data_IF_015933563124
#
_entry.id   IF_015933563124
#
_cell.length_a   1.000
_cell.length_b   1.000
_cell.length_c   1.000
_cell.angle_alpha   90.00
_cell.angle_beta   90.00
_cell.angle_gamma   90.00
#
_symmetry.space_group_name_H-M   'P 1'
#
loop_
_entity.id
_entity.type
_entity.pdbx_description
1 polymer ?
#
# COMPACT_ATOMS: atom_id res chain seq x y z
N UNK A 1 18.10 -75.86 13.95
CA UNK A 1 17.54 -75.13 13.74
C UNK A 1 17.57 -73.86 14.80
N UNK A 2 18.73 -72.76 13.74
CA UNK A 2 19.08 -71.21 14.35
C UNK A 2 18.30 -70.25 13.08
N UNK A 3 17.12 -69.80 14.52
CA UNK A 3 16.20 -68.40 13.42
C UNK A 3 16.64 -67.16 14.16
N UNK A 4 17.30 -66.70 12.37
CA UNK A 4 17.73 -65.11 12.46
C UNK A 4 16.80 -64.11 12.55
N UNK A 5 16.51 -63.58 13.71
CA UNK A 5 15.58 -62.39 13.60
C UNK A 5 16.60 -60.86 13.22
N UNK A 6 15.98 -60.11 12.05
CA UNK A 6 16.47 -59.40 11.49
C UNK A 6 15.57 -58.09 11.85
N UNK A 7 16.55 -57.27 12.70
CA UNK A 7 15.75 -56.20 13.07
C UNK A 7 16.25 -54.88 12.76
N UNK A 8 14.95 -54.61 11.66
CA UNK A 8 15.35 -53.23 10.64
C UNK A 8 15.14 -52.09 11.50
N UNK A 9 16.57 -51.24 11.52
CA UNK A 9 16.29 -49.95 12.12
C UNK A 9 16.02 -48.55 11.02
N UNK A 10 14.65 -48.31 11.34
CA UNK A 10 14.21 -47.21 10.51
C UNK A 10 15.07 -45.72 11.49
N UNK A 11 15.62 -45.18 10.49
CA UNK A 11 16.65 -43.60 10.86
C UNK A 11 14.68 -42.70 10.45
N UNK A 12 14.49 -42.21 11.65
CA UNK A 12 13.34 -41.09 11.04
C UNK A 12 14.44 -39.87 10.91
N UNK A 13 14.41 -39.43 9.41
CA UNK A 13 15.39 -38.57 9.18
C UNK A 13 13.94 -37.10 9.92
N UNK A 14 14.24 -36.16 10.71
CA UNK A 14 13.31 -34.98 11.38
C UNK A 14 13.78 -34.28 10.08
N UNK A 15 13.74 -33.78 9.46
CA UNK A 15 13.48 -32.60 8.31
C UNK A 15 13.45 -31.38 9.09
N UNK A 16 14.12 -30.53 9.85
CA UNK A 16 14.05 -29.16 10.78
C UNK A 16 13.39 -28.09 9.74
N UNK A 17 12.00 -27.76 9.51
CA UNK A 17 11.92 -26.73 9.07
C UNK A 17 12.54 -25.33 9.06
N UNK A 18 13.22 -24.93 8.46
CA UNK A 18 13.78 -23.70 8.84
C UNK A 18 12.62 -22.81 9.29
N UNK A 19 13.23 -21.82 10.41
CA UNK A 19 12.73 -21.46 11.31
C UNK A 19 12.35 -20.16 10.58
N UNK A 20 11.15 -19.67 10.36
CA UNK A 20 10.37 -18.35 9.61
C UNK A 20 11.25 -17.36 10.53
N UNK A 21 12.43 -16.36 9.49
CA UNK A 21 12.69 -15.51 9.74
C UNK A 21 11.77 -14.27 10.95
N UNK A 22 11.81 -14.53 12.18
CA UNK A 22 11.14 -13.00 12.82
C UNK A 22 11.59 -11.61 12.12
N UNK A 23 10.14 -11.40 11.24
CA UNK A 23 10.44 -9.92 10.99
C UNK A 23 10.87 -8.84 12.31
N UNK A 24 12.25 -8.23 12.04
CA UNK A 24 12.28 -7.20 13.07
C UNK A 24 11.20 -6.82 13.58
N UNK A 25 10.85 -6.40 14.99
CA UNK A 25 10.12 -5.17 15.11
C UNK A 25 9.92 -4.39 14.45
N UNK A 26 9.02 -3.76 14.10
CA UNK A 26 8.61 -2.38 13.70
C UNK A 26 9.55 -1.04 14.44
N UNK A 27 10.45 -0.34 13.58
CA UNK A 27 10.91 0.59 13.77
C UNK A 27 9.85 1.67 13.65
N UNK A 28 9.99 2.37 15.20
CA UNK A 28 9.04 3.65 15.19
C UNK A 28 9.67 5.36 15.24
N UNK A 29 9.11 5.97 15.20
CA UNK A 29 9.93 7.29 15.11
C UNK A 29 8.93 8.39 15.40
N UNK A 30 9.49 9.17 16.25
CA UNK A 30 8.67 10.16 16.71
C UNK A 30 8.25 11.56 15.23
N UNK A 31 7.13 11.92 14.99
CA UNK A 31 6.45 12.97 14.32
C UNK A 31 6.20 14.21 14.66
N UNK A 32 6.78 15.55 14.35
CA UNK A 32 5.43 16.60 14.95
C UNK A 32 4.12 16.38 14.43
N UNK A 33 3.14 16.42 14.99
CA UNK A 33 1.69 16.26 14.28
C UNK A 33 1.05 18.26 14.33
N UNK A 34 1.83 18.85 14.11
CA UNK A 34 1.87 20.08 13.22
C UNK A 34 2.28 19.88 12.13
N UNK A 35 3.18 19.75 11.58
CA UNK A 35 3.85 19.49 10.30
C UNK A 35 3.72 18.36 9.41
N UNK A 36 3.33 17.39 9.75
CA UNK A 36 3.95 16.18 9.54
C UNK A 36 2.45 15.29 9.46
N UNK A 37 1.08 15.87 10.00
CA UNK A 37 -0.25 15.02 9.99
C UNK A 37 -0.93 15.99 8.32
N UNK A 38 -1.04 15.06 8.08
CA UNK A 38 -1.83 15.22 6.46
C UNK A 38 -2.96 14.74 5.79
N UNK A 39 -3.62 13.77 7.24
CA UNK A 39 -5.05 13.42 6.92
C UNK A 39 -5.93 14.66 7.15
N UNK A 40 -6.77 13.85 6.14
CA UNK A 40 -8.57 15.12 6.57
C UNK A 40 -9.13 14.98 8.10
N UNK A 41 -9.05 15.91 8.71
CA UNK A 41 -9.70 15.87 10.38
C UNK A 41 -11.28 15.62 10.15
N UNK A 42 -12.17 16.07 9.05
CA UNK A 42 -13.27 15.42 9.63
C UNK A 42 -13.17 14.18 8.87
N UNK A 43 -12.37 13.62 8.40
CA UNK A 43 -12.73 12.41 8.09
C UNK A 43 -11.96 11.09 8.71
N UNK A 44 -10.42 11.39 9.53
CA UNK A 44 -9.90 10.51 10.40
C UNK A 44 -10.55 9.76 10.97
N UNK A 45 -11.68 10.21 11.97
CA UNK A 45 -12.34 9.17 12.45
C UNK A 45 -13.97 8.76 11.56
N UNK A 46 -14.17 9.39 11.03
CA UNK A 46 -15.68 8.47 10.37
C UNK A 46 -15.93 8.11 8.94
N UNK A 47 -14.45 8.12 8.12
CA UNK A 47 -14.06 7.69 7.03
C UNK A 47 -13.45 6.36 7.11
N UNK A 48 -12.15 6.42 8.06
CA UNK A 48 -11.19 5.12 8.53
C UNK A 48 -11.38 4.34 9.59
N UNK A 49 -12.09 5.58 10.69
CA UNK A 49 -12.13 5.56 12.30
C UNK A 49 -10.63 5.52 13.02
N UNK A 50 -10.86 5.36 14.02
CA UNK A 50 -9.47 4.86 15.12
C UNK A 50 -9.73 3.80 15.97
N UNK A 51 -8.67 3.39 16.20
CA UNK A 51 -8.48 2.93 17.25
C UNK A 51 -8.21 3.30 18.63
N UNK A 52 -9.02 3.60 19.95
CA UNK A 52 -8.57 3.96 21.12
C UNK A 52 -8.27 2.70 21.63
N UNK A 53 -7.03 2.87 22.64
CA UNK A 53 -6.68 1.96 23.64
C UNK A 53 -6.59 2.59 25.08
N UNK A 54 -6.91 2.34 26.43
CA UNK A 54 -6.64 2.51 27.98
C UNK A 54 -6.35 1.41 28.71
N UNK A 55 -5.68 2.05 29.81
CA UNK A 55 -5.49 0.90 30.62
C UNK A 55 -4.06 1.24 31.02
N UNK A 56 -3.51 0.30 31.63
CA UNK A 56 -1.88 0.01 32.37
C UNK A 56 -1.68 -1.56 31.60
N UNK A 57 -0.33 -1.83 32.51
CA UNK A 57 0.41 -3.18 32.32
C UNK A 57 -0.09 -4.39 32.51
N UNK A 58 -1.21 -4.13 33.22
CA UNK A 58 -1.54 -5.32 34.04
C UNK A 58 -3.13 -5.73 33.34
N UNK A 59 -4.07 -4.51 32.42
CA UNK A 59 -4.99 -4.43 32.15
C UNK A 59 -5.44 -3.31 30.58
N UNK A 60 -5.66 -3.75 30.32
CA UNK A 60 -5.80 -2.86 29.24
C UNK A 60 -6.81 -3.60 28.29
N UNK A 61 -8.09 -2.32 27.52
CA UNK A 61 -8.59 -2.69 26.46
C UNK A 61 -9.25 -1.37 25.35
N UNK A 62 -9.11 -1.97 24.06
CA UNK A 62 -9.23 -1.14 22.96
C UNK A 62 -10.72 -1.69 22.20
N UNK A 63 -10.76 -0.06 21.75
CA UNK A 63 -12.05 0.16 20.50
C UNK A 63 -11.80 0.84 19.28
N UNK A 64 -12.81 0.76 18.61
CA UNK A 64 -13.33 1.35 17.70
C UNK A 64 -13.94 2.68 17.99
N UNK A 65 -13.11 3.54 17.43
CA UNK A 65 -13.88 5.00 17.81
C UNK A 65 -14.28 6.18 16.70
N UNK A 66 -15.50 6.09 15.78
CA UNK A 66 -15.76 6.63 14.42
C UNK A 66 -16.05 8.61 15.00
N UNK A 67 -16.07 8.84 16.51
CA UNK A 67 -16.37 10.21 16.86
C UNK A 67 -15.26 10.59 17.06
N UNK A 68 -14.69 11.91 17.06
CA UNK A 68 -13.46 12.49 17.59
C UNK A 68 -12.87 13.86 17.05
N UNK A 69 -12.17 14.65 17.55
CA UNK A 69 -11.50 15.69 16.61
C UNK A 69 -10.06 15.90 17.45
N UNK A 70 -9.37 16.42 16.37
CA UNK A 70 -8.06 16.77 16.70
C UNK A 70 -8.54 18.46 16.06
N UNK A 71 -7.07 18.67 17.27
CA UNK A 71 -7.33 20.25 17.09
C UNK A 71 -6.04 20.67 18.55
N UNK A 72 -6.41 22.03 18.89
CA UNK A 72 -6.07 22.77 19.70
C UNK A 72 -6.83 23.39 21.04
N UNK A 73 -6.49 23.21 22.41
CA UNK A 73 -7.05 23.63 23.28
C UNK A 73 -6.06 24.21 24.51
N UNK A 74 -7.29 24.99 25.30
CA UNK A 74 -6.44 25.74 26.26
C UNK A 74 -4.79 26.15 26.37
N UNK A 75 -4.90 26.78 25.42
CA UNK A 75 -3.44 27.76 24.50
C UNK A 75 -3.18 27.08 23.28
N UNK A 76 -1.63 26.40 23.67
CA UNK A 76 -0.96 25.36 22.61
C UNK A 76 -0.99 24.49 22.63
N UNK A 77 -2.11 23.47 23.45
CA UNK A 77 -1.70 22.21 23.83
C UNK A 77 -2.61 22.00 22.39
N UNK A 78 -1.34 20.17 21.74
CA UNK A 78 -1.98 20.17 20.64
C UNK A 78 -2.95 18.73 21.52
N UNK A 79 -4.50 18.60 21.15
CA UNK A 79 -5.46 17.67 21.89
C UNK A 79 -5.92 16.81 20.60
N UNK A 80 -6.41 15.55 21.37
CA UNK A 80 -7.30 14.34 20.84
C UNK A 80 -8.92 14.48 21.70
N UNK A 81 -9.69 14.89 21.19
CA UNK A 81 -11.14 14.44 21.89
C UNK A 81 -11.19 12.92 21.50
N UNK A 82 -12.08 12.57 22.49
CA UNK A 82 -12.85 10.99 21.94
C UNK A 82 -14.15 10.70 22.28
N UNK A 83 -14.58 9.90 22.27
CA UNK A 83 -16.13 9.81 22.43
C UNK A 83 -16.62 8.59 23.13
N UNK A 84 -16.82 7.92 24.11
CA UNK A 84 -16.95 7.15 24.94
C UNK A 84 -18.64 6.67 24.59
N UNK A 85 -19.01 6.01 24.77
CA UNK A 85 -20.67 5.34 25.20
C UNK A 85 -20.61 4.58 26.58
N UNK A 86 -21.61 4.99 26.87
CA UNK A 86 -21.54 4.29 28.75
C UNK A 86 -21.34 3.15 28.55
N UNK A 87 -21.92 2.30 27.84
CA UNK A 87 -21.85 1.13 27.85
C UNK A 87 -20.67 0.59 27.54
N UNK A 88 -19.54 1.11 26.54
CA UNK A 88 -18.76 0.35 26.32
C UNK A 88 -17.36 0.25 27.60
N UNK A 89 -16.66 -1.37 27.03
CA UNK A 89 -16.06 -1.38 27.92
C UNK A 89 -14.83 -0.83 28.39
N UNK A 90 -14.49 -0.12 27.32
CA UNK A 90 -12.76 0.59 27.61
C UNK A 90 -13.10 1.57 28.22
N UNK A 91 -14.76 2.59 28.41
CA UNK A 91 -15.00 3.60 29.59
C UNK A 91 -14.19 3.32 30.69
N UNK A 92 -14.36 2.21 31.16
CA UNK A 92 -14.02 2.00 32.67
C UNK A 92 -12.57 1.75 32.72
N UNK A 93 -11.68 1.56 31.55
CA UNK A 93 -10.36 1.85 31.28
C UNK A 93 -10.09 3.46 31.68
N UNK A 94 -10.48 3.67 30.72
CA UNK A 94 -10.08 5.79 30.52
C UNK A 94 -10.93 6.09 31.79
N UNK A 95 -11.60 5.77 32.40
CA UNK A 95 -12.08 6.46 33.15
C UNK A 95 -11.06 6.43 34.87
N UNK A 96 -10.06 5.32 34.58
CA UNK A 96 -9.39 5.08 36.11
C UNK A 96 -7.81 5.41 35.08
N UNK A 97 -7.67 5.87 33.92
CA UNK A 97 -6.35 6.11 33.50
C UNK A 97 -5.61 7.27 33.25
N UNK A 98 -4.53 7.80 33.41
CA UNK A 98 -3.84 8.80 33.36
C UNK A 98 -3.53 9.68 31.89
N UNK A 99 -3.74 8.67 31.01
CA UNK A 99 -3.07 8.60 29.79
C UNK A 99 -3.72 7.10 28.42
N UNK A 100 -4.02 7.57 27.34
CA UNK A 100 -4.45 6.78 26.51
C UNK A 100 -3.82 6.89 25.23
N UNK A 101 -4.37 5.84 24.39
CA UNK A 101 -3.58 6.17 23.17
C UNK A 101 -4.70 5.96 22.10
N UNK A 102 -4.49 6.71 20.63
CA UNK A 102 -5.08 6.76 19.24
C UNK A 102 -4.50 6.50 18.43
N UNK A 103 -4.95 5.19 17.87
CA UNK A 103 -4.29 4.70 16.90
C UNK A 103 -4.70 4.80 14.94
N UNK A 104 -3.97 4.86 14.18
CA UNK A 104 -4.31 4.49 13.01
C UNK A 104 -3.79 3.01 12.24
N UNK A 105 -4.36 2.61 11.46
CA UNK A 105 -3.56 1.67 10.88
C UNK A 105 -3.53 1.57 9.45
N UNK A 106 -2.29 0.86 8.95
CA UNK A 106 -2.11 0.77 7.45
C UNK A 106 -3.69 0.53 6.26
N UNK A 107 -4.16 1.26 5.56
CA UNK A 107 -5.54 1.35 4.78
C UNK A 107 -5.83 -0.08 4.17
N UNK A 108 -4.99 -1.19 4.24
CA UNK A 108 -5.29 -2.62 3.68
C UNK A 108 -5.74 -3.15 5.13
N UNK A 109 -5.24 -2.96 6.39
CA UNK A 109 -5.26 -4.04 7.42
C UNK A 109 -6.28 -3.11 8.39
N UNK A 110 -6.52 -1.90 7.96
CA UNK A 110 -7.38 -0.67 9.12
C UNK A 110 -9.14 -1.48 8.98
N UNK A 111 -9.56 -1.38 7.91
CA UNK A 111 -10.85 -2.19 7.90
C UNK A 111 -11.62 -3.32 8.84
N UNK A 112 -10.44 -4.47 8.34
CA UNK A 112 -10.99 -5.53 9.20
C UNK A 112 -10.52 -4.98 10.84
N UNK A 113 -9.22 -4.27 11.08
CA UNK A 113 -9.11 -4.64 12.27
C UNK A 113 -10.17 -3.58 13.19
N UNK A 114 -10.14 -2.77 12.59
CA UNK A 114 -11.38 -1.85 12.96
C UNK A 114 -12.89 -1.99 13.00
N UNK A 115 -13.12 -3.05 12.11
CA UNK A 115 -14.46 -3.74 12.22
C UNK A 115 -14.73 -4.73 13.84
N UNK A 116 -13.50 -5.76 13.60
CA UNK A 116 -13.74 -6.32 14.30
C UNK A 116 -13.57 -6.04 15.89
N UNK A 117 -12.64 -4.90 16.76
CA UNK A 117 -12.62 -4.13 17.34
C UNK A 117 -13.81 -3.44 18.11
N UNK A 118 -14.40 -2.97 17.09
CA UNK A 118 -15.59 -1.89 17.23
C UNK A 118 -17.09 -3.16 17.87
N UNK A 119 -16.83 -4.51 17.19
CA UNK A 119 -18.22 -5.54 17.22
C UNK A 119 -17.93 -5.97 18.46
N UNK A 120 -16.87 -6.76 18.36
CA UNK A 120 -16.34 -7.43 19.70
C UNK A 120 -16.58 -6.70 21.12
N UNK A 121 -16.89 -7.41 22.29
CA UNK A 121 -16.68 -6.51 23.67
C UNK A 121 -15.20 -7.22 24.04
N UNK A 122 -14.48 -6.58 24.85
CA UNK A 122 -13.28 -6.84 25.51
C UNK A 122 -13.60 -7.61 26.49
N UNK A 123 -14.61 -7.78 26.97
CA UNK A 123 -15.46 -8.88 27.95
C UNK A 123 -15.80 -10.33 27.53
N UNK A 124 -15.67 -10.79 26.58
CA UNK A 124 -16.05 -12.11 25.62
C UNK A 124 -14.58 -12.53 25.23
N UNK A 125 -13.15 -11.86 25.59
CA UNK A 125 -12.15 -12.71 25.35
C UNK A 125 -11.57 -11.51 24.64
N UNK A 126 -9.97 -12.06 24.08
CA UNK A 126 -8.73 -11.24 23.83
C UNK A 126 -8.95 -11.14 22.31
N UNK A 127 -9.34 -9.51 21.89
CA UNK A 127 -9.67 -9.20 20.65
C UNK A 127 -8.28 -8.94 20.04
N UNK A 128 -6.85 -8.65 20.95
CA UNK A 128 -6.09 -8.56 19.97
C UNK A 128 -5.86 -9.59 19.62
N UNK A 129 -5.08 -10.71 20.13
CA UNK A 129 -4.81 -12.45 19.69
C UNK A 129 -5.61 -12.64 18.88
N UNK A 130 -7.14 -12.39 18.51
CA UNK A 130 -8.01 -12.94 17.28
C UNK A 130 -7.46 -12.11 15.87
N UNK A 131 -6.77 -10.93 15.70
CA UNK A 131 -6.62 -10.20 14.93
C UNK A 131 -4.84 -10.26 14.94
N UNK A 132 -4.08 -10.94 15.92
CA UNK A 132 -2.57 -11.03 16.06
C UNK A 132 -1.79 -9.96 15.81
N UNK A 133 -2.45 -9.12 16.45
CA UNK A 133 -1.85 -8.18 17.59
C UNK A 133 -1.10 -8.15 18.36
N UNK A 134 -0.31 -7.37 18.79
CA UNK A 134 0.47 -7.35 19.62
C UNK A 134 0.47 -5.79 20.59
N UNK A 135 0.14 -6.19 21.82
CA UNK A 135 0.54 -4.98 22.52
C UNK A 135 1.47 -4.58 23.26
N UNK A 136 1.98 -3.21 22.90
CA UNK A 136 2.92 -3.03 23.61
C UNK A 136 3.13 -1.84 24.25
N UNK A 137 4.08 -0.83 25.00
CA UNK A 137 3.78 0.15 26.09
C UNK A 137 4.57 1.40 25.59
N UNK A 138 4.11 2.74 25.65
CA UNK A 138 4.75 3.55 25.86
C UNK A 138 5.55 3.81 27.09
N UNK A 139 6.82 4.96 27.07
CA UNK A 139 7.13 4.80 28.59
C UNK A 139 6.57 5.29 29.63
N UNK A 140 5.85 6.20 29.31
CA UNK A 140 4.48 6.67 30.63
C UNK A 140 3.02 4.91 31.19
N UNK A 141 3.95 3.85 30.20
CA UNK A 141 2.63 2.27 30.29
C UNK A 141 1.60 2.99 29.95
N UNK A 142 1.21 3.30 28.77
CA UNK A 142 0.11 3.50 27.83
C UNK A 142 0.29 2.72 27.07
N UNK A 143 -0.78 1.73 27.06
CA UNK A 143 -0.85 0.71 25.61
C UNK A 143 -1.00 0.65 24.83
N UNK A 144 -0.52 0.41 23.20
CA UNK A 144 -0.84 0.55 22.23
C UNK A 144 -0.30 -0.94 21.24
N UNK A 145 -0.79 -1.24 20.00
CA UNK A 145 -0.19 -2.09 19.32
C UNK A 145 0.70 -1.73 18.18
N UNK A 146 1.43 -2.51 18.09
CA UNK A 146 3.00 -2.78 17.25
C UNK A 146 2.55 -3.09 15.96
N UNK A 147 1.25 -3.30 15.52
CA UNK A 147 0.80 -2.96 13.87
C UNK A 147 0.29 -1.49 13.95
N UNK A 148 -0.24 -0.29 14.46
CA UNK A 148 -0.31 0.69 14.00
C UNK A 148 0.60 1.26 13.51
N UNK A 149 0.07 1.94 12.56
CA UNK A 149 0.69 2.88 11.59
C UNK A 149 1.17 4.25 12.08
N UNK A 150 0.12 5.35 12.83
CA UNK A 150 0.68 6.33 13.88
C UNK A 150 -0.25 5.78 15.19
N UNK A 151 0.35 6.34 15.77
CA UNK A 151 0.20 6.21 17.54
C UNK A 151 0.27 7.54 18.34
N UNK A 152 -0.78 8.22 19.03
CA UNK A 152 -1.26 9.78 19.25
C UNK A 152 -0.91 8.78 20.91
N UNK A 153 -0.44 9.39 21.87
CA UNK A 153 -0.20 9.39 23.13
C UNK A 153 -0.96 10.65 24.13
N UNK A 154 -1.60 10.29 24.47
CA UNK A 154 -2.83 11.21 25.34
C UNK A 154 -2.51 11.83 26.83
N UNK A 155 -2.29 12.18 27.46
CA UNK A 155 -2.54 13.22 28.86
C UNK A 155 -3.87 13.04 28.92
N UNK A 156 -4.74 12.60 30.03
CA UNK A 156 -5.81 13.10 29.65
C UNK A 156 -6.13 14.41 30.48
N UNK A 157 -6.70 15.19 29.93
CA UNK A 157 -6.83 16.67 30.94
C UNK A 157 -8.31 16.73 31.15
N UNK A 158 -9.15 16.35 30.51
CA UNK A 158 -10.76 16.67 31.16
C UNK A 158 -11.48 15.08 30.60
N UNK A 159 -12.05 14.94 31.46
CA UNK A 159 -13.47 13.79 31.14
C UNK A 159 -15.33 14.76 31.48
N UNK A 160 -16.29 14.68 30.98
CA UNK A 160 -17.23 14.70 31.10
C UNK A 160 -18.40 14.28 30.20
N UNK A 161 -19.86 13.59 30.46
CA UNK A 161 -20.43 13.00 30.07
C UNK A 161 -21.39 14.54 29.46
N UNK A 162 -21.98 13.71 28.53
CA UNK A 162 -22.68 14.63 27.47
C UNK A 162 -23.99 15.14 28.87
N UNK A 163 -24.82 16.24 28.35
CA UNK A 163 -25.36 16.77 29.32
C UNK A 163 -26.83 16.78 28.09
N UNK A 164 -27.77 15.76 28.54
CA UNK A 164 -28.88 15.76 26.83
C UNK A 164 -29.84 16.84 26.82
N UNK A 165 -29.98 17.62 28.44
CA UNK A 165 -30.87 19.51 28.50
C UNK A 165 -30.28 19.86 27.87
N UNK A 166 -29.26 19.80 27.25
CA UNK A 166 -28.04 21.24 26.92
C UNK A 166 -28.21 20.89 25.30
N UNK A 167 -28.95 20.05 24.74
CA UNK A 167 -28.11 19.41 23.35
C UNK A 167 -29.73 20.07 22.58
N UNK A 168 -29.37 20.41 21.65
CA UNK A 168 -30.22 21.04 20.46
C UNK A 168 -30.99 19.71 19.89
N UNK A 169 -31.97 19.73 18.79
CA UNK A 169 -32.52 18.57 17.75
C UNK A 169 -32.23 17.23 17.36
N UNK A 170 -30.97 17.80 16.81
CA UNK A 170 -30.18 16.62 16.16
C UNK A 170 -29.48 15.48 17.30
N UNK A 171 -28.71 16.63 18.22
CA UNK A 171 -28.20 15.29 18.76
C UNK A 171 -29.00 14.35 19.75
N UNK A 172 -30.03 15.54 20.29
CA UNK A 172 -30.88 14.96 21.19
C UNK A 172 -31.61 13.75 21.00
N UNK A 173 -32.03 14.15 19.16
CA UNK A 173 -32.97 13.00 18.70
C UNK A 173 -32.04 11.49 18.59
N UNK A 174 -30.66 11.83 18.14
CA UNK A 174 -30.03 10.87 18.23
C UNK A 174 -29.75 10.05 19.53
N UNK A 175 -30.09 10.30 20.85
CA UNK A 175 -29.72 10.30 21.95
C UNK A 175 -31.04 9.48 22.74
N UNK A 176 -32.28 9.52 22.05
CA UNK A 176 -33.43 9.66 22.66
C UNK A 176 -33.72 7.76 22.46
N UNK A 177 -33.07 7.26 21.29
CA UNK A 177 -33.04 6.20 21.56
C UNK A 177 -31.48 4.97 21.18
N UNK A 178 -30.76 5.80 21.64
CA UNK A 178 -29.42 4.86 21.11
C UNK A 178 -29.00 4.00 22.17
N UNK A 179 -28.97 2.93 21.87
CA UNK A 179 -28.63 1.46 22.82
C UNK A 179 -27.28 1.65 23.82
N UNK A 180 -26.45 2.31 23.27
CA UNK A 180 -25.25 2.29 24.38
C UNK A 180 -24.94 3.46 25.16
N UNK A 181 -25.88 4.44 25.71
CA UNK A 181 -26.08 5.80 26.34
C UNK A 181 -25.73 6.34 25.77
N UNK A 182 -25.50 7.38 26.65
CA UNK A 182 -24.64 9.01 26.44
C UNK A 182 -23.60 8.74 26.44
N UNK A 183 -22.60 9.41 25.69
CA UNK A 183 -21.64 9.47 25.50
C UNK A 183 -20.67 10.81 26.37
N UNK A 184 -19.74 9.82 27.18
CA UNK A 184 -18.70 11.22 27.90
C UNK A 184 -17.48 11.34 26.88
N UNK A 185 -16.91 12.47 27.10
CA UNK A 185 -16.22 13.44 26.06
C UNK A 185 -15.13 12.97 26.76
N UNK A 186 -14.03 12.98 26.52
CA UNK A 186 -12.33 12.59 26.99
C UNK A 186 -11.46 13.50 26.17
N UNK A 187 -11.08 14.19 26.56
CA UNK A 187 -10.11 15.54 26.14
C UNK A 187 -8.17 15.31 26.55
N UNK A 188 -7.44 14.54 25.61
CA UNK A 188 -6.47 14.17 26.02
C UNK A 188 -5.23 15.07 25.45
N UNK A 189 -4.27 16.14 25.68
CA UNK A 189 -2.66 16.36 25.52
C UNK A 189 -2.02 15.23 24.89
N UNK A 190 -2.11 15.53 23.70
CA UNK A 190 -0.65 14.66 23.21
C UNK A 190 0.09 15.34 23.57
N UNK A 191 1.01 13.78 24.19
CA UNK A 191 2.33 14.34 24.70
C UNK A 191 3.11 13.88 23.55
N UNK A 192 2.81 12.62 23.27
CA UNK A 192 3.95 11.78 22.22
C UNK A 192 3.29 11.33 21.02
N UNK A 193 3.93 11.72 19.71
CA UNK A 193 2.92 11.20 18.36
C UNK A 193 3.76 10.30 17.63
N UNK A 194 4.05 8.86 17.11
CA UNK A 194 4.99 8.17 16.63
C UNK A 194 4.32 7.86 15.53
N UNK A 195 5.27 7.49 14.77
CA UNK A 195 4.51 6.11 13.37
C UNK A 195 5.91 5.18 12.99
N UNK A 196 5.23 4.13 12.12
CA UNK A 196 6.08 3.56 11.27
C UNK A 196 7.29 4.18 10.74
N UNK A 197 8.80 3.97 10.67
CA UNK A 197 9.84 4.71 9.78
C UNK A 197 9.64 3.80 9.06
N UNK A 198 8.81 4.04 7.70
CA UNK A 198 8.78 3.45 6.66
C UNK A 198 10.18 4.16 5.63
N UNK A 199 10.81 4.67 6.07
CA UNK A 199 12.55 5.55 5.82
C UNK A 199 13.45 4.32 5.04
N UNK A 200 13.14 3.52 5.54
CA UNK A 200 13.91 2.11 5.00
C UNK A 200 12.45 1.50 3.70
N UNK A 201 11.15 1.14 3.82
CA UNK A 201 10.75 0.70 2.51
C UNK A 201 11.32 1.82 1.48
N UNK A 202 11.54 1.34 0.23
CA UNK A 202 11.31 2.09 -0.66
C UNK A 202 10.20 2.68 -1.54
N UNK A 203 10.05 3.92 -1.76
CA UNK A 203 9.25 4.45 -2.12
C UNK A 203 8.69 3.85 -3.00
N UNK A 204 7.90 3.38 -3.72
CA UNK A 204 7.37 2.74 -4.57
C UNK A 204 7.22 3.60 -6.39
N UNK A 205 7.25 4.86 -5.60
CA UNK A 205 6.96 5.75 -6.67
C UNK A 205 8.57 6.11 -7.44
N UNK A 206 9.56 6.11 -6.46
CA UNK A 206 11.00 6.71 -6.75
C UNK A 206 11.05 5.40 -7.46
N UNK A 207 10.72 4.17 -6.43
CA UNK A 207 11.48 3.20 -7.12
C UNK A 207 10.81 2.44 -8.43
N UNK A 208 9.81 2.48 -8.72
CA UNK A 208 8.62 2.03 -9.94
C UNK A 208 9.30 3.18 -10.99
N UNK A 209 9.63 4.38 -11.04
CA UNK A 209 10.14 5.38 -11.86
C UNK A 209 11.94 5.01 -12.08
N UNK A 210 12.65 4.79 -11.35
CA UNK A 210 13.61 4.05 -11.28
C UNK A 210 13.92 2.95 -11.96
N UNK A 211 13.44 1.08 -12.14
CA UNK A 211 12.89 0.58 -12.81
C UNK A 211 12.74 1.06 -14.12
N UNK A 212 11.99 1.64 -14.77
CA UNK A 212 11.70 1.77 -16.02
C UNK A 212 12.87 3.07 -16.49
N UNK A 213 13.56 3.70 -15.82
CA UNK A 213 15.17 4.06 -16.47
C UNK A 213 15.59 3.05 -16.61
N UNK A 214 15.84 1.68 -15.80
CA UNK A 214 16.73 0.81 -16.42
C UNK A 214 15.83 -0.06 -17.45
N UNK A 215 14.29 -0.64 -17.68
CA UNK A 215 13.96 -0.31 -18.52
C UNK A 215 14.11 -0.14 -20.16
N UNK A 216 14.44 1.23 -19.98
CA UNK A 216 15.10 2.01 -21.40
C UNK A 216 16.05 1.32 -21.54
N UNK A 217 17.09 1.10 -20.96
CA UNK A 217 17.83 0.39 -21.19
C UNK A 217 17.99 -1.11 -21.62
N UNK A 218 17.01 -1.91 -21.20
CA UNK A 218 16.80 -3.25 -21.18
C UNK A 218 16.65 -3.20 -22.52
N UNK A 219 15.07 -2.22 -23.30
CA UNK A 219 14.31 -2.53 -24.54
C UNK A 219 15.35 -2.36 -25.85
N UNK A 220 16.47 -1.11 -25.17
CA UNK A 220 17.17 -0.76 -26.37
C UNK A 220 18.37 -1.86 -26.48
N UNK A 221 19.19 -2.47 -25.34
CA UNK A 221 19.60 -3.50 -25.45
C UNK A 221 19.70 -5.05 -25.71
N UNK A 222 17.98 -5.25 -26.01
CA UNK A 222 17.41 -6.31 -26.06
C UNK A 222 18.34 -7.40 -24.46
N UNK A 223 18.11 -6.94 -23.57
CA UNK A 223 18.57 -7.72 -22.26
C UNK A 223 17.34 -8.53 -21.40
N UNK A 224 17.85 -9.70 -22.09
CA UNK A 224 16.58 -10.54 -21.48
C UNK A 224 17.31 -10.75 -19.72
N UNK A 225 18.04 -10.73 -19.40
CA UNK A 225 18.82 -10.96 -18.49
C UNK A 225 18.35 -9.98 -17.28
N UNK A 226 18.12 -8.60 -17.58
CA UNK A 226 17.31 -7.44 -16.99
C UNK A 226 16.64 -7.04 -17.03
N UNK A 227 15.28 -7.70 -18.14
CA UNK A 227 13.79 -8.08 -18.15
C UNK A 227 13.75 -8.97 -17.17
N UNK A 228 14.24 -10.11 -17.21
CA UNK A 228 13.76 -10.78 -15.78
C UNK A 228 14.03 -10.44 -14.73
N UNK A 229 14.94 -9.38 -14.03
CA UNK A 229 14.76 -8.23 -13.20
C UNK A 229 13.88 -7.78 -13.36
N UNK A 230 13.24 -6.88 -14.00
CA UNK A 230 12.15 -5.62 -13.95
C UNK A 230 11.02 -6.19 -14.63
N UNK A 231 10.46 -7.15 -15.54
CA UNK A 231 9.33 -7.91 -15.65
C UNK A 231 9.15 -8.91 -14.64
N UNK A 232 7.37 -9.12 -14.36
CA UNK A 232 7.11 -10.15 -13.34
C UNK A 232 6.77 -11.09 -14.68
N UNK A 233 7.13 -12.19 -14.31
CA UNK A 233 7.22 -13.56 -14.92
C UNK A 233 5.29 -14.27 -15.39
N UNK A 234 4.33 -13.30 -14.19
CA UNK A 234 3.10 -13.34 -14.27
C UNK A 234 2.16 -11.48 -15.26
N UNK A 235 3.38 -11.65 -16.15
CA UNK A 235 3.21 -10.06 -16.74
C UNK A 235 2.19 -10.59 -17.94
N UNK A 236 1.00 -9.83 -18.47
CA UNK A 236 0.39 -10.14 -20.13
C UNK A 236 0.71 -9.34 -20.55
N UNK A 237 0.93 -8.81 -21.79
CA UNK A 237 0.96 -8.26 -22.56
C UNK A 237 0.40 -8.49 -24.16
N UNK A 238 -1.19 -7.51 -24.12
CA UNK A 238 -1.58 -7.89 -25.58
C UNK A 238 -0.62 -7.23 -26.64
N UNK A 239 -0.78 -7.28 -27.88
CA UNK A 239 0.09 -7.45 -28.78
C UNK A 239 -0.35 -6.80 -30.24
N UNK A 240 -0.97 -6.55 -31.23
CA UNK A 240 -1.02 -6.69 -32.39
C UNK A 240 -0.64 -7.81 -33.42
N UNK A 241 0.85 -8.09 -32.56
CA UNK A 241 1.37 -9.01 -33.86
C UNK A 241 1.32 -10.63 -32.86
N UNK A 242 0.25 -10.65 -31.59
CA UNK A 242 0.10 -11.99 -31.31
C UNK A 242 -1.57 -11.95 -30.98
N UNK A 243 -2.13 -13.13 -31.53
CA UNK A 243 -3.44 -13.08 -31.46
C UNK A 243 -3.88 -13.37 -29.58
N UNK A 244 -2.44 -14.32 -29.04
CA UNK A 244 -2.93 -14.76 -27.42
C UNK A 244 -1.37 -13.46 -26.83
N UNK A 245 -2.15 -13.26 -25.43
CA UNK A 245 -1.10 -12.01 -24.90
C UNK A 245 0.13 -12.69 -24.73
N UNK A 246 1.36 -12.37 -24.68
CA UNK A 246 2.96 -12.55 -24.48
C UNK A 246 3.15 -12.63 -23.30
N UNK A 247 3.82 -13.22 -22.60
CA UNK A 247 4.11 -13.43 -21.08
C UNK A 247 5.75 -13.05 -20.71
N UNK A 248 6.03 -12.73 -19.84
CA UNK A 248 6.89 -12.49 -18.76
C UNK A 248 8.05 -11.32 -20.05
N UNK A 249 9.50 -11.28 -19.17
CA UNK A 249 10.46 -10.57 -19.98
C UNK A 249 10.13 -11.21 -21.87
N UNK A 250 10.36 -12.51 -21.86
CA UNK A 250 10.67 -13.16 -22.95
C UNK A 250 9.37 -12.78 -24.11
N UNK A 251 8.38 -12.85 -24.08
CA UNK A 251 7.15 -11.95 -24.47
C UNK A 251 7.82 -11.14 -24.61
N UNK A 252 7.54 -10.00 -23.73
CA UNK A 252 8.14 -8.94 -24.18
C UNK A 252 9.26 -8.30 -25.00
N UNK A 253 10.63 -8.88 -24.69
CA UNK A 253 11.40 -8.67 -25.78
C UNK A 253 11.40 -9.98 -27.00
N UNK A 254 10.38 -10.44 -26.76
CA UNK A 254 10.03 -10.93 -28.59
C UNK A 254 9.59 -9.92 -29.39
N UNK A 255 8.72 -9.13 -28.97
CA UNK A 255 8.50 -8.00 -29.43
C UNK A 255 9.58 -7.06 -30.17
N UNK A 256 10.16 -6.69 -29.13
CA UNK A 256 11.48 -5.77 -29.10
C UNK A 256 12.74 -6.37 -30.69
N UNK A 257 12.51 -7.57 -30.23
CA UNK A 257 13.46 -8.57 -31.32
C UNK A 257 13.03 -8.62 -32.89
N UNK A 258 11.66 -8.78 -33.03
CA UNK A 258 10.62 -8.31 -34.20
C UNK A 258 10.64 -6.38 -34.64
N UNK A 259 10.65 -5.70 -33.81
CA UNK A 259 10.92 -4.27 -33.99
C UNK A 259 12.51 -4.06 -34.74
N UNK A 260 13.39 -4.65 -34.20
CA UNK A 260 14.80 -4.58 -34.73
C UNK A 260 15.15 -5.19 -36.01
N UNK A 261 14.47 -6.41 -36.50
CA UNK A 261 14.18 -7.21 -37.31
C UNK A 261 14.04 -6.04 -38.61
N UNK A 262 13.13 -5.71 -38.13
CA UNK A 262 12.38 -4.61 -39.15
C UNK A 262 13.79 -3.24 -39.43
N UNK A 263 14.07 -2.80 -38.02
CA UNK A 263 14.49 -1.33 -37.81
C UNK A 263 15.68 -1.67 -37.18
N UNK A 264 16.85 -2.17 -37.82
CA UNK A 264 18.23 -2.33 -36.47
C UNK A 264 18.54 -1.18 -35.85
N UNK A 265 18.45 -0.18 -35.89
CA UNK A 265 18.63 1.09 -35.51
C UNK A 265 17.66 1.31 -34.67
N UNK A 266 16.39 0.84 -34.39
CA UNK A 266 15.59 0.88 -33.22
C UNK A 266 15.50 1.64 -31.71
N UNK A 267 15.13 2.47 -31.48
CA UNK A 267 15.63 2.94 -30.19
C UNK A 267 14.78 3.90 -29.82
N UNK A 268 14.29 3.64 -28.35
CA UNK A 268 13.77 3.99 -27.45
C UNK A 268 14.04 5.25 -26.26
N UNK A 269 13.67 6.67 -26.08
CA UNK A 269 14.28 7.45 -25.40
C UNK A 269 12.86 7.70 -24.97
N UNK A 270 13.33 8.10 -23.15
CA UNK A 270 12.86 7.93 -21.95
C UNK A 270 12.46 9.40 -21.96
N UNK A 271 10.88 9.67 -22.57
CA UNK A 271 10.79 11.70 -22.16
C UNK A 271 10.38 12.13 -21.11
N UNK A 272 9.67 12.01 -20.89
CA UNK A 272 8.85 12.20 -19.76
C UNK A 272 8.15 11.20 -18.82
N UNK A 273 8.12 10.92 -17.52
CA UNK A 273 7.36 10.14 -16.51
C UNK A 273 6.43 10.63 -15.46
N UNK A 274 4.83 10.43 -14.96
CA UNK A 274 4.44 10.62 -14.61
C UNK A 274 4.21 9.04 -13.56
N UNK A 275 3.74 9.71 -11.78
CA UNK A 275 3.52 8.19 -11.37
C UNK A 275 2.50 7.91 -9.90
N UNK A 276 2.32 7.52 -9.77
CA UNK A 276 1.34 7.06 -8.91
C UNK A 276 2.36 5.29 -7.85
N UNK A 277 1.51 4.92 -7.10
CA UNK A 277 2.14 3.74 -6.28
C UNK A 277 2.42 2.44 -7.29
N UNK A 278 1.45 2.45 -8.23
CA UNK A 278 1.28 1.38 -8.78
C UNK A 278 1.47 1.68 -10.49
N UNK A 279 1.39 2.56 -10.88
CA UNK A 279 1.28 2.70 -12.46
C UNK A 279 2.50 3.76 -12.71
N UNK A 280 3.11 3.76 -13.74
CA UNK A 280 3.86 5.28 -14.36
C UNK A 280 3.48 5.00 -16.08
N UNK A 281 3.34 6.08 -15.82
CA UNK A 281 2.85 6.67 -17.58
C UNK A 281 3.93 7.21 -17.93
N UNK A 282 4.18 6.86 -19.12
CA UNK A 282 5.74 7.38 -19.91
C UNK A 282 5.55 7.84 -21.28
N UNK A 283 6.03 8.87 -21.63
CA UNK A 283 6.38 9.08 -23.30
C UNK A 283 7.22 8.74 -23.62
N UNK A 284 7.55 8.46 -24.66
CA UNK A 284 8.58 7.78 -25.18
C UNK A 284 9.07 8.52 -26.85
N UNK A 285 9.96 8.71 -26.95
CA UNK A 285 10.44 9.05 -28.35
C UNK A 285 11.14 7.45 -29.42
N UNK A 286 10.50 7.04 -29.97
CA UNK A 286 10.55 6.11 -30.88
C UNK A 286 11.18 6.47 -31.95
N UNK A 287 12.18 5.92 -32.69
CA UNK A 287 12.71 6.10 -33.52
C UNK A 287 13.97 4.90 -34.48
N UNK A 288 13.41 5.43 -35.66
CA UNK A 288 14.26 3.71 -36.14
C UNK A 288 14.26 4.26 -38.04
N UNK A 289 15.34 3.50 -38.62
CA UNK A 289 15.21 3.60 -39.83
C UNK A 289 14.60 2.12 -40.89
N UNK A 290 13.93 1.54 -41.71
CA UNK A 290 13.43 0.61 -42.10
C UNK A 290 14.05 0.13 -42.95
N UNK A 291 15.41 -0.69 -42.76
CA UNK A 291 16.63 -1.36 -43.42
C UNK A 291 16.85 -2.48 -43.17
N UNK A 292 16.01 -2.99 -42.01
CA UNK A 292 16.31 -4.59 -41.70
C UNK A 292 15.75 -5.57 -42.62
N UNK A 293 15.89 -7.06 -42.51
CA UNK A 293 15.45 -7.86 -43.06
C UNK A 293 14.49 -8.42 -43.34
N UNK A 294 13.54 -8.06 -42.28
CA UNK A 294 12.03 -8.58 -42.03
C UNK A 294 10.83 -7.39 -42.94
N UNK A 295 9.98 -7.70 -43.34
CA UNK A 295 8.54 -6.49 -43.73
C UNK A 295 8.02 -6.55 -42.25
N UNK A 296 7.09 -5.00 -42.09
CA UNK A 296 6.68 -4.38 -40.93
C UNK A 296 5.40 -3.96 -41.01
N UNK A 297 4.38 -4.96 -40.49
CA UNK A 297 2.72 -4.45 -41.25
C UNK A 297 2.55 -4.68 -42.73
N UNK A 298 3.32 -5.70 -43.32
CA UNK A 298 3.01 -6.36 -44.69
C UNK A 298 3.89 -5.28 -46.00
N UNK A 299 4.73 -4.05 -44.99
CA UNK A 299 5.55 -3.33 -46.03
C UNK A 299 6.98 -3.94 -46.36
N UNK A 300 7.22 -3.84 -47.22
CA UNK A 300 8.62 -4.11 -47.34
C UNK A 300 9.76 -2.95 -47.39
N UNK A 301 10.55 -3.32 -46.41
CA UNK A 301 12.21 -2.14 -46.61
C UNK A 301 12.19 -1.21 -47.41
N UNK A 302 12.19 -0.07 -46.85
CA UNK A 302 12.12 0.96 -48.34
C UNK A 302 13.13 2.25 -47.80
N UNK A 303 13.89 2.04 -46.76
CA UNK A 303 15.22 2.88 -46.67
C UNK A 303 14.44 4.05 -45.82
N UNK A 304 13.13 3.85 -45.38
CA UNK A 304 12.27 5.56 -44.61
C UNK A 304 12.75 5.32 -43.17
N UNK A 305 12.71 6.91 -42.42
CA UNK A 305 13.60 6.87 -40.95
C UNK A 305 11.52 7.63 -40.70
N UNK A 306 11.54 6.90 -39.21
CA UNK A 306 10.25 7.20 -38.60
C UNK A 306 11.02 8.44 -37.46
N UNK A 307 10.51 8.88 -36.83
CA UNK A 307 10.26 9.56 -35.26
C UNK A 307 8.93 9.71 -34.51
N UNK A 308 8.19 8.97 -33.94
CA UNK A 308 7.34 9.14 -33.38
C UNK A 308 7.43 9.00 -31.74
N UNK A 309 5.96 9.85 -31.06
CA UNK A 309 6.02 10.05 -29.80
C UNK A 309 5.26 8.86 -29.89
N UNK A 310 5.16 7.60 -28.77
CA UNK A 310 4.46 6.89 -27.81
C UNK A 310 4.33 7.09 -26.53
N UNK A 311 2.78 7.29 -26.08
CA UNK A 311 2.58 6.94 -24.64
C UNK A 311 2.25 5.98 -24.02
N UNK A 312 2.90 4.88 -23.44
CA UNK A 312 2.45 3.63 -22.59
C UNK A 312 2.39 4.03 -20.96
N UNK A 313 1.61 3.41 -20.35
CA UNK A 313 0.75 3.14 -19.14
C UNK A 313 1.63 2.09 -18.49
N UNK A 314 2.56 1.99 -17.63
CA UNK A 314 2.95 0.58 -17.01
C UNK A 314 2.17 -0.25 -15.65
N UNK A 315 1.83 -1.01 -15.30
CA UNK A 315 1.71 -1.14 -14.15
C UNK A 315 2.64 -2.24 -13.40
N UNK A 316 2.79 -2.09 -12.21
CA UNK A 316 3.88 -2.56 -11.09
C UNK A 316 3.11 -3.44 -9.98
N UNK A 317 3.61 -4.61 -10.05
CA UNK A 317 3.31 -5.59 -8.96
C UNK A 317 4.29 -4.58 -7.31
N UNK A 318 4.11 -5.73 -6.12
CA UNK A 318 4.39 -5.41 -5.12
C UNK A 318 6.03 -5.15 -4.89
N UNK A 319 6.70 -5.89 -5.53
CA UNK A 319 7.94 -6.15 -5.78
C UNK A 319 8.49 -5.23 -6.38
N UNK A 320 7.82 -4.26 -7.05
CA UNK A 320 8.02 -3.09 -8.15
C UNK A 320 8.62 -4.02 -9.62
N UNK A 321 8.18 -4.86 -9.98
CA UNK A 321 8.00 -5.19 -11.19
C UNK A 321 7.08 -5.00 -11.99
N UNK A 322 7.18 -4.91 -13.43
CA UNK A 322 6.62 -4.69 -14.25
C UNK A 322 5.18 -5.87 -14.89
N UNK A 323 3.88 -5.66 -14.28
CA UNK A 323 2.98 -6.66 -15.04
C UNK A 323 1.84 -6.60 -16.27
N UNK A 324 2.08 -5.25 -16.46
CA UNK A 324 1.13 -4.57 -17.74
C UNK A 324 2.04 -3.39 -18.69
N UNK A 325 1.45 -3.52 -20.25
CA UNK A 325 1.43 -2.43 -20.54
C UNK A 325 0.89 -2.11 -21.71
N UNK A 326 0.11 -1.06 -21.46
CA UNK A 326 -0.66 -0.49 -21.99
C UNK A 326 -0.61 0.48 -22.90
N UNK A 327 -0.22 0.87 -24.57
CA UNK A 327 0.13 1.80 -25.24
C UNK A 327 -0.68 2.98 -25.91
N UNK A 328 -1.43 3.62 -25.64
CA UNK A 328 -2.09 4.44 -26.25
C UNK A 328 -1.78 5.23 -27.79
N UNK A 329 -0.83 5.15 -28.30
CA UNK A 329 -0.71 4.99 -29.84
C UNK A 329 -0.42 3.98 -30.60
N UNK A 330 0.01 3.16 -30.22
CA UNK A 330 0.50 1.70 -30.90
C UNK A 330 1.49 2.22 -31.58
N UNK A 331 1.62 1.45 -32.89
CA UNK A 331 2.30 1.70 -34.61
C UNK A 331 2.08 2.78 -35.38
N UNK A 332 0.97 3.26 -35.16
CA UNK A 332 0.54 4.44 -35.89
C UNK A 332 1.43 5.44 -36.61
N UNK A 333 2.10 5.68 -35.55
CA UNK A 333 3.56 6.81 -36.13
C UNK A 333 4.07 6.35 -36.96
N UNK A 334 4.77 4.63 -36.47
CA UNK A 334 5.38 4.33 -37.30
C UNK A 334 4.93 4.24 -38.67
N UNK A 335 3.53 3.61 -38.70
CA UNK A 335 3.44 2.88 -40.17
C UNK A 335 3.13 4.25 -41.00
N UNK A 336 3.21 5.25 -40.54
CA UNK A 336 2.91 7.05 -41.26
C UNK A 336 4.35 7.14 -41.74
N UNK A 337 5.60 6.78 -41.31
CA UNK A 337 6.83 7.23 -41.12
C UNK A 337 6.98 6.47 -42.47
N UNK A 338 6.86 5.31 -42.54
CA UNK A 338 7.13 4.79 -42.98
C UNK A 338 6.70 4.37 -44.70
N UNK A 339 5.61 5.05 -44.78
CA UNK A 339 4.58 5.18 -46.00
C UNK A 339 2.98 4.73 -46.03
N UNK A 340 2.57 4.21 -44.91
CA UNK A 340 1.61 2.88 -45.05
C UNK A 340 0.75 3.89 -45.42
N UNK A 341 -0.17 3.58 -46.40
CA UNK A 341 -1.18 4.79 -46.98
C UNK A 341 -0.81 5.84 -47.59
N UNK A 342 0.43 5.44 -48.18
CA UNK A 342 0.72 6.72 -49.66
C UNK A 342 0.01 5.36 -50.59
N UNK A 343 -0.56 5.80 -51.64
CA UNK A 343 -1.08 4.79 -52.72
C UNK A 343 0.54 4.83 -53.70
N UNK A 344 0.79 3.77 -53.88
CA UNK A 344 1.77 3.55 -55.32
C UNK A 344 1.57 4.46 -56.33
N UNK A 345 2.23 5.53 -56.23
CA UNK A 345 1.95 6.60 -57.44
C UNK A 345 2.64 5.78 -58.85
N UNK A 346 0.95 5.82 -59.75
CA UNK A 346 1.13 5.14 -60.76
C UNK A 346 2.81 5.24 -61.76
#
# INVERSE_FOLDING_TARGET
>A
MKTFLLASALAAFAAALPAAATEPAPAFRDFDVRKEFTENPFTVFTGRGMLLCAGDREKSNAMTIGWGALGTLWGRNDAVTVYVAESRHTKKFLDGATHFTVMAFDKEKQAQILAYMGRNSGRDGDKAAALGLHLAYTENGTPYYEEAQAVYECELMYSAPFETEGMRDVPKALYADFPAGVHTMYIGRVVRAFRRDDSARVDPIARNKAAMRRFETCINENDLALGRELISEKAAFATPVSPEPLHGAEGYLSVVSLMRASFPDVHWKLEEMVADERTVAVRWTCTGTFTGAAPFAGIEPNGRSFSTSVMNFYSFDEDGKIVSDVAATGIAGILQGIGAGEAAAP
#
